data_IF_426655756752
#
_entry.id   IF_426655756752
#
_cell.length_a   1.000
_cell.length_b   1.000
_cell.length_c   1.000
_cell.angle_alpha   90.00
_cell.angle_beta   90.00
_cell.angle_gamma   90.00
#
_symmetry.space_group_name_H-M   'P 1'
#
loop_
_entity.id
_entity.type
_entity.pdbx_description
1 polymer ?
#
# COMPACT_ATOMS: atom_id res chain seq x y z
N UNK A 1 -10.98 -27.96 29.78
CA UNK A 1 -9.84 -28.20 28.28
C UNK A 1 -9.99 -27.00 27.59
N UNK A 2 -9.85 -25.74 27.58
CA UNK A 2 -9.45 -24.93 26.91
C UNK A 2 -9.08 -25.50 25.26
N UNK A 3 -10.03 -25.43 24.69
CA UNK A 3 -9.93 -25.27 22.78
C UNK A 3 -9.46 -23.87 23.19
N UNK A 4 -7.86 -24.12 22.51
CA UNK A 4 -7.62 -22.78 21.79
C UNK A 4 -8.06 -22.55 20.99
N UNK A 5 -8.56 -21.89 20.58
CA UNK A 5 -8.95 -21.54 19.04
C UNK A 5 -7.96 -21.02 18.02
N UNK A 6 -7.87 -21.76 17.14
CA UNK A 6 -6.58 -21.55 16.52
C UNK A 6 -6.38 -20.46 15.70
N UNK A 7 -5.19 -19.91 15.94
CA UNK A 7 -5.15 -18.13 15.70
C UNK A 7 -5.12 -17.98 14.05
N UNK A 8 -5.14 -16.87 13.68
CA UNK A 8 -5.04 -16.73 12.29
C UNK A 8 -3.80 -16.46 11.57
N UNK A 9 -3.51 -17.34 10.49
CA UNK A 9 -2.37 -16.47 10.12
C UNK A 9 -1.98 -15.87 8.83
N UNK A 10 -0.64 -15.81 8.07
CA UNK A 10 -0.48 -15.19 6.62
C UNK A 10 -1.24 -16.00 5.47
N UNK A 11 -1.19 -17.45 6.02
CA UNK A 11 -1.65 -18.42 4.93
C UNK A 11 -3.56 -17.82 4.77
N UNK A 12 -4.03 -17.83 5.77
CA UNK A 12 -5.42 -17.50 5.70
C UNK A 12 -6.18 -16.12 4.67
N UNK A 13 -4.87 -15.19 5.57
CA UNK A 13 -5.79 -13.84 5.07
C UNK A 13 -4.56 -13.93 3.58
N UNK A 14 -4.02 -14.71 3.78
CA UNK A 14 -3.67 -14.69 1.71
C UNK A 14 -4.66 -15.19 0.60
N UNK A 15 -5.27 -16.02 1.66
CA UNK A 15 -6.62 -16.90 0.96
C UNK A 15 -7.69 -15.66 0.56
N UNK A 16 -8.08 -15.15 1.71
CA UNK A 16 -9.18 -14.11 1.27
C UNK A 16 -8.44 -13.05 0.46
N UNK A 17 -7.22 -12.68 0.98
CA UNK A 17 -6.69 -11.60 -0.41
C UNK A 17 -7.33 -12.02 -1.85
N UNK A 18 -6.99 -13.22 -2.16
CA UNK A 18 -6.65 -14.06 -3.21
C UNK A 18 -8.13 -14.04 -4.26
N UNK A 19 -9.70 -13.88 -2.86
CA UNK A 19 -10.95 -14.54 -3.12
C UNK A 19 -11.24 -12.79 -3.70
N UNK A 20 -11.13 -11.72 -2.97
CA UNK A 20 -11.70 -10.29 -2.88
C UNK A 20 -10.95 -9.26 -3.43
N UNK A 21 -9.75 -9.11 -3.08
CA UNK A 21 -8.81 -8.03 -3.68
C UNK A 21 -7.86 -8.28 -4.98
N UNK A 22 -7.57 -9.48 -4.94
CA UNK A 22 -6.79 -9.88 -6.14
C UNK A 22 -7.76 -9.46 -7.74
N UNK A 23 -8.61 -10.03 -7.69
CA UNK A 23 -9.36 -10.15 -9.09
C UNK A 23 -9.68 -8.29 -9.20
N UNK A 24 -10.16 -8.07 -8.01
CA UNK A 24 -10.66 -6.22 -8.76
C UNK A 24 -9.34 -5.49 -8.74
N UNK A 25 -8.01 -6.06 -8.11
CA UNK A 25 -7.14 -5.10 -8.87
C UNK A 25 -6.57 -5.74 -10.33
N UNK A 26 -6.78 -6.76 -10.52
CA UNK A 26 -6.90 -7.32 -11.93
C UNK A 26 -7.81 -6.47 -12.71
N UNK A 27 -9.03 -5.89 -12.45
CA UNK A 27 -10.42 -5.08 -13.10
C UNK A 27 -9.35 -3.94 -13.60
N UNK A 28 -8.94 -3.69 -12.26
CA UNK A 28 -7.81 -2.09 -12.49
C UNK A 28 -6.91 -2.12 -13.54
N UNK A 29 -6.59 -3.52 -14.10
CA UNK A 29 -5.19 -3.25 -14.72
C UNK A 29 -3.91 -3.69 -14.47
N UNK A 30 -3.65 -3.85 -12.82
CA UNK A 30 -2.28 -4.52 -12.44
C UNK A 30 -1.93 -5.40 -13.52
N UNK A 31 -1.23 -5.77 -13.71
CA UNK A 31 -0.71 -6.78 -14.41
C UNK A 31 0.00 -8.17 -13.16
N UNK A 32 1.13 -7.34 -12.17
CA UNK A 32 1.50 -7.92 -11.16
C UNK A 32 0.75 -7.88 -9.93
N UNK A 33 -0.23 -8.95 -9.90
CA UNK A 33 -0.75 -8.84 -8.37
C UNK A 33 -0.48 -10.06 -7.52
N UNK A 34 -0.27 -10.07 -6.30
CA UNK A 34 0.30 -10.89 -5.61
C UNK A 34 -0.31 -10.72 -4.11
N UNK A 35 -0.76 -11.08 -3.08
CA UNK A 35 -1.21 -10.90 -1.75
C UNK A 35 -0.44 -9.55 -0.99
N UNK A 36 0.30 -9.36 -1.32
CA UNK A 36 1.17 -8.56 -0.81
C UNK A 36 1.67 -7.40 -1.40
N UNK A 37 2.10 -7.95 -2.51
CA UNK A 37 2.77 -6.39 -3.30
C UNK A 37 1.98 -6.55 -4.84
N UNK A 38 1.70 -5.64 -5.17
CA UNK A 38 1.34 -5.09 -6.40
C UNK A 38 1.70 -4.12 -6.86
N UNK A 39 1.77 -4.57 -8.62
CA UNK A 39 2.00 -3.24 -9.61
C UNK A 39 1.13 -3.25 -10.77
N UNK A 40 0.69 -2.30 -10.94
CA UNK A 40 0.20 -1.64 -12.32
C UNK A 40 1.82 -0.71 -12.89
N UNK A 41 1.42 -1.61 -14.23
CA UNK A 41 3.07 -0.67 -15.29
C UNK A 41 2.54 0.33 -16.06
N UNK A 42 2.60 1.26 -16.25
CA UNK A 42 2.04 2.08 -16.78
C UNK A 42 3.37 2.88 -17.77
N UNK A 43 2.84 3.45 -18.79
CA UNK A 43 3.76 3.97 -19.75
C UNK A 43 5.27 4.70 -19.13
N UNK A 44 4.79 6.03 -18.26
CA UNK A 44 5.81 6.70 -17.18
C UNK A 44 5.39 6.39 -15.48
N UNK A 45 4.99 5.83 -15.36
CA UNK A 45 5.26 5.32 -13.94
C UNK A 45 4.57 3.49 -13.51
N UNK A 46 5.19 3.56 -12.29
CA UNK A 46 4.32 2.28 -11.88
C UNK A 46 3.82 2.66 -10.32
N UNK A 47 2.29 2.30 -10.57
CA UNK A 47 1.38 1.81 -9.33
C UNK A 47 1.75 0.68 -8.47
N UNK A 48 2.28 0.74 -7.08
CA UNK A 48 2.48 -0.34 -5.67
C UNK A 48 1.13 0.05 -4.92
N UNK A 49 1.13 -1.36 -4.11
CA UNK A 49 -0.39 -1.68 -3.53
C UNK A 49 0.65 -2.78 -2.48
N UNK A 50 1.04 -2.28 -1.59
CA UNK A 50 1.44 -3.05 -0.63
C UNK A 50 0.31 -3.50 1.00
N UNK A 51 0.16 -4.74 0.68
CA UNK A 51 -1.03 -5.16 1.76
C UNK A 51 0.13 -5.50 3.33
N UNK A 52 0.45 -4.87 4.45
CA UNK A 52 1.48 -5.41 5.08
C UNK A 52 0.93 -5.25 6.69
N UNK A 53 0.73 -6.81 6.77
CA UNK A 53 0.24 -7.09 8.39
C UNK A 53 1.26 -6.70 9.53
N UNK A 54 0.76 -6.28 10.60
CA UNK A 54 1.59 -5.80 11.62
C UNK A 54 1.70 -7.21 12.17
N UNK A 55 3.44 -7.07 13.08
CA UNK A 55 4.24 -8.40 13.59
C UNK A 55 3.58 -8.56 15.11
N UNK A 56 4.41 -9.45 15.52
CA UNK A 56 4.21 -9.66 16.83
C UNK A 56 5.06 -7.95 17.84
N UNK A 57 5.85 -7.87 17.98
CA UNK A 57 6.82 -6.31 17.92
C UNK A 57 5.49 -5.60 18.48
N UNK A 58 4.70 -4.88 17.39
CA UNK A 58 4.05 -4.13 16.69
C UNK A 58 2.97 -4.36 18.26
N UNK A 59 1.98 -5.64 17.56
CA UNK A 59 1.44 -5.95 18.48
C UNK A 59 1.49 -5.69 20.00
N UNK A 60 2.50 -6.29 20.46
CA UNK A 60 2.68 -5.96 21.78
C UNK A 60 2.78 -4.41 22.64
N UNK A 61 3.69 -3.51 21.64
CA UNK A 61 3.81 -1.91 21.80
C UNK A 61 2.47 -1.65 21.89
N UNK A 62 1.56 -2.12 20.69
CA UNK A 62 0.32 -0.79 20.05
C UNK A 62 -1.05 -1.40 20.84
N UNK A 63 -0.59 -2.51 21.41
CA UNK A 63 -1.63 -3.87 21.54
C UNK A 63 -2.83 -4.05 20.07
N UNK A 64 -2.98 -3.75 18.87
CA UNK A 64 -3.64 -4.35 17.79
C UNK A 64 -3.25 -5.75 17.58
N UNK A 65 -3.91 -6.67 17.04
CA UNK A 65 -3.66 -7.75 17.07
C UNK A 65 -2.64 -8.17 16.07
N UNK A 66 -1.52 -9.11 15.94
CA UNK A 66 -0.51 -9.45 14.99
C UNK A 66 -1.83 -10.14 14.11
N UNK A 67 -0.99 -9.88 12.91
CA UNK A 67 -1.94 -9.70 11.62
C UNK A 67 -2.83 -9.10 10.96
N UNK A 68 -3.30 -7.96 12.18
CA UNK A 68 -3.92 -7.01 11.31
C UNK A 68 -3.02 -6.32 10.17
N UNK A 69 -3.66 -5.70 9.77
CA UNK A 69 -3.45 -5.02 7.95
C UNK A 69 -2.87 -3.33 8.07
N UNK A 70 -2.23 -2.82 6.96
CA UNK A 70 -2.29 -1.37 6.94
C UNK A 70 -2.01 -1.78 5.36
N UNK A 71 -2.55 -0.73 4.50
CA UNK A 71 -2.56 -0.68 2.97
C UNK A 71 -1.68 0.47 2.90
N UNK A 72 -0.78 0.46 1.83
CA UNK A 72 0.13 1.69 1.26
C UNK A 72 0.37 1.57 -0.27
N UNK A 73 0.10 2.89 -0.96
CA UNK A 73 0.16 2.68 -2.15
C UNK A 73 1.56 3.93 -2.40
N UNK A 74 2.09 3.74 -3.87
CA UNK A 74 3.02 4.23 -3.94
C UNK A 74 2.97 4.70 -5.41
N UNK A 75 3.53 5.78 -5.36
CA UNK A 75 4.14 6.08 -7.90
C UNK A 75 5.42 6.33 -7.39
N UNK A 76 6.18 5.28 -8.42
CA UNK A 76 7.46 5.19 -8.61
C UNK A 76 7.27 5.59 -10.70
N UNK A 77 8.99 6.30 -10.23
CA UNK A 77 9.02 6.85 -11.95
C UNK A 77 10.34 6.95 -12.16
N UNK A 78 10.44 5.40 -12.80
CA UNK A 78 11.46 4.92 -13.58
C UNK A 78 12.61 6.09 -14.02
N UNK A 79 12.18 6.94 -14.58
CA UNK A 79 13.90 7.68 -15.13
C UNK A 79 13.87 9.08 -13.84
N UNK A 80 13.20 8.53 -13.13
CA UNK A 80 13.87 9.59 -11.81
C UNK A 80 15.05 8.89 -11.09
N UNK A 81 15.04 7.34 -11.50
CA UNK A 81 16.27 6.95 -10.17
C UNK A 81 17.44 7.12 -10.58
N UNK A 82 17.96 7.82 -9.88
CA UNK A 82 19.75 7.84 -9.75
C UNK A 82 20.39 6.98 -9.53
N UNK A 83 20.20 5.75 -9.04
CA UNK A 83 20.46 4.30 -8.62
C UNK A 83 20.99 4.63 -6.83
N UNK A 84 20.47 5.51 -6.60
CA UNK A 84 20.51 6.12 -4.76
C UNK A 84 19.92 4.83 -4.19
N UNK A 85 18.97 3.79 -4.70
CA UNK A 85 18.40 2.77 -3.99
C UNK A 85 17.85 1.70 -5.09
N UNK A 86 18.58 -0.08 -4.48
CA UNK A 86 18.25 -0.69 -5.46
C UNK A 86 17.00 -1.21 -5.69
N UNK A 87 16.27 -1.17 -6.59
CA UNK A 87 14.64 -1.52 -7.15
C UNK A 87 15.13 -3.16 -7.66
N UNK A 88 14.57 -4.05 -7.04
CA UNK A 88 14.54 -5.13 -7.34
C UNK A 88 13.72 -5.07 -8.95
N UNK A 89 14.66 -6.50 -9.82
CA UNK A 89 14.58 -6.34 -11.31
C UNK A 89 13.44 -7.73 -11.08
N UNK A 90 11.99 -7.63 -12.08
CA UNK A 90 11.48 -9.10 -12.37
C UNK A 90 12.02 -9.76 -13.39
N UNK A 91 11.63 -11.13 -13.57
CA UNK A 91 12.18 -12.20 -14.41
C UNK A 91 11.87 -11.46 -16.14
N UNK A 92 10.81 -10.37 -16.33
CA UNK A 92 10.41 -10.10 -17.41
C UNK A 92 11.50 -8.54 -17.65
N UNK A 93 12.53 -8.31 -17.09
CA UNK A 93 12.74 -7.15 -16.83
C UNK A 93 12.46 -5.97 -16.50
N UNK A 94 11.03 -6.20 -15.50
CA UNK A 94 10.33 -4.87 -15.01
C UNK A 94 10.68 -4.47 -13.44
N UNK A 95 10.45 -3.39 -13.68
CA UNK A 95 11.50 -2.52 -12.04
C UNK A 95 10.11 -3.29 -10.79
N UNK A 96 10.39 -4.15 -10.15
CA UNK A 96 9.28 -4.08 -8.60
C UNK A 96 9.68 -3.18 -7.68
N UNK A 97 9.45 -1.97 -7.75
CA UNK A 97 9.54 -0.89 -6.36
C UNK A 97 9.01 -1.27 -5.70
N UNK A 98 9.02 -0.95 -3.93
CA UNK A 98 8.30 -0.91 -2.76
C UNK A 98 7.77 0.16 -2.47
N UNK A 99 7.00 0.31 -1.84
CA UNK A 99 5.94 1.96 -1.32
C UNK A 99 7.11 2.45 -0.67
N UNK A 100 8.09 1.86 -0.25
CA UNK A 100 9.23 2.93 0.16
C UNK A 100 10.43 3.24 -0.83
N UNK A 101 10.49 2.97 -2.24
CA UNK A 101 10.69 3.40 -2.82
C UNK A 101 10.57 4.30 -4.14
N UNK A 102 8.94 4.59 -3.51
CA UNK A 102 8.08 5.47 -4.11
C UNK A 102 8.65 6.99 -4.20
N UNK A 103 8.46 8.07 -4.75
CA UNK A 103 8.15 9.26 -4.46
C UNK A 103 6.97 9.67 -4.13
N UNK A 104 5.95 9.57 -4.39
CA UNK A 104 4.23 9.80 -4.13
C UNK A 104 4.24 8.12 -3.20
N UNK A 105 3.48 8.58 -2.29
CA UNK A 105 3.23 7.41 -1.19
C UNK A 105 1.73 8.21 -0.39
N UNK A 106 0.37 6.82 -0.29
CA UNK A 106 -0.12 7.00 0.27
C UNK A 106 -0.76 6.16 1.25
N UNK A 107 -0.81 6.23 2.55
CA UNK A 107 -1.34 5.27 3.47
C UNK A 107 -3.22 5.41 3.42
N UNK A 108 -3.81 4.12 3.15
CA UNK A 108 -4.96 4.03 3.21
C UNK A 108 -5.50 3.88 3.93
N UNK A 109 -6.81 5.07 4.40
CA UNK A 109 -7.47 4.79 6.28
C UNK A 109 -8.60 3.59 5.44
N UNK A 110 -9.12 3.29 6.71
CA UNK A 110 -9.93 1.98 6.69
C UNK A 110 -11.51 2.93 7.07
N UNK A 111 -12.30 2.47 6.34
CA UNK A 111 -13.78 2.77 6.25
C UNK A 111 -14.70 1.67 7.19
N UNK A 112 -14.09 0.81 7.99
CA UNK A 112 -15.05 0.48 8.87
C UNK A 112 -14.92 0.97 10.37
N UNK A 113 -16.05 0.80 10.97
CA UNK A 113 -16.10 1.41 12.32
C UNK A 113 -15.46 0.03 13.33
N UNK A 114 -14.61 0.47 13.65
CA UNK A 114 -13.77 -0.55 14.09
C UNK A 114 -13.68 -0.12 16.10
N UNK A 115 -14.18 0.96 16.36
CA UNK A 115 -14.47 1.42 17.76
C UNK A 115 -14.58 0.55 18.82
N UNK A 116 -15.31 -0.96 18.70
CA UNK A 116 -15.63 -1.84 19.62
C UNK A 116 -14.29 -2.43 20.14
N UNK A 117 -13.15 -2.37 19.12
CA UNK A 117 -11.89 -2.62 19.27
C UNK A 117 -10.99 -1.91 19.73
N UNK A 118 -10.83 -0.85 18.61
CA UNK A 118 -9.68 0.16 19.29
C UNK A 118 -9.66 0.84 20.67
N UNK A 119 -11.10 1.08 20.99
CA UNK A 119 -11.73 1.52 22.55
C UNK A 119 -10.52 0.56 23.60
N UNK A 120 -9.78 -0.29 23.08
CA UNK A 120 -9.91 -1.39 24.47
C UNK A 120 -8.32 -1.16 24.72
N UNK A 121 -7.65 -0.20 23.25
CA UNK A 121 -6.06 -0.04 23.35
C UNK A 121 -5.99 1.13 24.56
N UNK A 122 -4.97 0.43 25.13
CA UNK A 122 -3.86 1.38 26.53
C UNK A 122 -3.62 2.92 25.90
N UNK A 123 -3.19 2.97 24.72
CA UNK A 123 -2.75 4.01 23.92
C UNK A 123 -3.52 5.05 23.47
N UNK A 124 -3.96 6.65 23.52
CA UNK A 124 -4.94 6.96 23.05
C UNK A 124 -4.85 7.64 21.40
N UNK A 125 -3.79 7.55 21.17
CA UNK A 125 -3.12 7.66 20.02
C UNK A 125 -3.86 6.66 18.58
N UNK A 126 -3.40 5.12 19.30
CA UNK A 126 -3.71 4.02 18.80
C UNK A 126 -5.40 3.80 18.66
N UNK A 127 -5.80 4.48 19.48
CA UNK A 127 -7.56 4.44 19.28
C UNK A 127 -7.84 5.44 17.79
N UNK A 128 -7.12 5.96 17.82
CA UNK A 128 -7.74 6.92 16.98
C UNK A 128 -7.29 6.54 15.32
N UNK A 129 -6.55 5.41 15.17
CA UNK A 129 -5.66 5.20 13.83
C UNK A 129 -7.00 4.41 13.32
N UNK A 130 -6.93 5.32 11.86
CA UNK A 130 -7.75 4.58 10.69
C UNK A 130 -7.00 3.99 9.89
N UNK A 131 -5.23 4.22 9.48
CA UNK A 131 -4.40 3.22 8.73
C UNK A 131 -4.39 2.05 8.61
N UNK A 132 -5.04 1.33 10.21
CA UNK A 132 -5.01 0.11 10.24
C UNK A 132 -5.97 -0.84 10.19
N UNK A 133 -6.28 -2.15 9.70
CA UNK A 133 -7.98 -2.99 9.66
C UNK A 133 -7.38 -3.87 11.00
N UNK A 134 -8.10 -3.59 11.49
CA UNK A 134 -7.84 -4.78 12.98
C UNK A 134 -8.54 -6.28 12.59
N UNK A 135 -7.40 -7.27 12.64
CA UNK A 135 -8.30 -8.49 12.54
C UNK A 135 -8.06 -9.37 13.52
N UNK A 136 -9.47 -9.92 13.93
CA UNK A 136 -9.46 -10.58 15.08
C UNK A 136 -8.20 -11.59 15.54
N UNK A 137 -7.75 -12.32 16.73
CA UNK A 137 -6.75 -13.60 16.76
C UNK A 137 -7.42 -14.47 16.09
N UNK A 138 -8.61 -15.07 16.02
CA UNK A 138 -9.57 -16.32 15.14
C UNK A 138 -9.51 -15.89 13.67
N UNK A 139 -9.59 -14.79 13.22
CA UNK A 139 -9.98 -14.83 12.29
C UNK A 139 -11.41 -14.60 11.42
N UNK A 140 -12.25 -14.09 13.03
CA UNK A 140 -13.59 -14.08 12.17
C UNK A 140 -14.09 -12.94 11.23
N UNK A 141 -13.31 -12.22 11.12
CA UNK A 141 -13.63 -10.60 10.52
C UNK A 141 -12.82 -10.42 9.28
N UNK A 142 -11.94 -11.37 8.91
CA UNK A 142 -10.89 -11.22 7.94
C UNK A 142 -12.01 -11.41 6.76
N UNK A 143 -12.70 -11.37 6.06
CA UNK A 143 -13.69 -11.05 4.96
C UNK A 143 -14.00 -10.02 4.84
N UNK A 144 -14.47 -9.67 5.60
CA UNK A 144 -15.27 -8.09 5.94
C UNK A 144 -13.90 -6.93 5.86
N UNK A 145 -13.08 -7.37 6.56
CA UNK A 145 -11.74 -6.68 6.48
C UNK A 145 -11.04 -6.32 4.94
N UNK A 146 -11.23 -7.41 4.22
CA UNK A 146 -10.79 -7.46 2.90
C UNK A 146 -11.33 -7.21 2.21
N UNK A 147 -12.59 -7.44 2.10
CA UNK A 147 -14.16 -6.67 1.31
C UNK A 147 -13.59 -4.89 1.77
N UNK A 148 -13.10 -4.59 3.04
CA UNK A 148 -13.39 -2.94 2.76
C UNK A 148 -11.91 -2.58 2.44
N UNK A 149 -10.95 -3.45 2.44
CA UNK A 149 -9.19 -3.22 1.71
C UNK A 149 -10.02 -3.15 0.07
N UNK A 150 -10.33 -3.88 -0.20
CA UNK A 150 -10.88 -3.45 -1.77
C UNK A 150 -11.99 -2.43 -2.19
N UNK A 151 -12.61 -2.16 -1.65
CA UNK A 151 -13.46 -1.06 -1.80
C UNK A 151 -12.86 0.34 -1.65
N UNK A 152 -12.27 0.27 -0.34
CA UNK A 152 -11.26 1.64 -0.36
C UNK A 152 -9.99 1.71 -0.86
N UNK A 153 -9.18 0.54 -1.22
CA UNK A 153 -8.54 0.73 -2.72
C UNK A 153 -9.32 1.38 -4.00
N UNK A 154 -10.39 0.82 -4.55
CA UNK A 154 -10.85 1.57 -5.90
C UNK A 154 -11.65 2.42 -5.55
N UNK A 155 -11.91 3.16 -4.02
CA UNK A 155 -12.48 4.54 -4.12
C UNK A 155 -11.32 5.81 -3.37
N UNK A 156 -10.65 5.38 -2.84
CA UNK A 156 -9.44 5.88 -2.62
C UNK A 156 -7.98 5.85 -3.02
N UNK A 157 -6.99 4.99 -3.16
CA UNK A 157 -5.95 4.61 -3.99
C UNK A 157 -6.47 4.71 -5.73
N UNK A 158 -7.08 3.98 -6.31
CA UNK A 158 -7.41 4.26 -7.57
C UNK A 158 -7.93 5.58 -7.93
N UNK A 159 -8.37 7.02 -7.63
CA UNK A 159 -8.64 7.77 -8.10
C UNK A 159 -7.48 8.60 -7.53
N UNK A 160 -6.76 8.56 -6.54
CA UNK A 160 -5.51 8.76 -6.35
C UNK A 160 -4.73 8.75 -7.39
N UNK A 161 -4.77 7.63 -7.66
CA UNK A 161 -3.33 7.15 -8.94
C UNK A 161 -3.50 7.87 -9.76
N UNK A 162 -4.90 8.33 -10.49
CA UNK A 162 -5.38 8.80 -11.80
C UNK A 162 -4.69 10.07 -11.91
N UNK A 163 -4.87 11.04 -10.57
CA UNK A 163 -5.11 12.08 -10.33
C UNK A 163 -3.00 12.60 -11.05
N UNK A 164 -2.31 11.25 -10.81
CA UNK A 164 -0.72 11.75 -11.18
C UNK A 164 -0.49 11.04 -12.35
N UNK A 165 -1.09 10.75 -13.43
CA UNK A 165 -1.24 10.42 -14.52
C UNK A 165 -0.81 11.43 -15.42
N UNK A 166 -1.35 13.04 -15.33
CA UNK A 166 -1.09 14.04 -15.69
C UNK A 166 0.46 14.32 -15.10
N UNK A 167 0.69 14.60 -15.78
CA UNK A 167 2.35 15.17 -15.65
C UNK A 167 2.33 16.54 -15.04
N UNK A 168 1.88 17.24 -15.10
CA UNK A 168 1.44 18.50 -15.16
C UNK A 168 1.59 18.95 -13.10
N UNK A 169 0.61 18.00 -12.82
CA UNK A 169 0.73 17.91 -11.18
C UNK A 169 1.77 17.07 -10.21
N UNK A 170 2.27 16.33 -11.86
CA UNK A 170 3.68 15.72 -10.70
C UNK A 170 4.97 16.49 -10.42
N UNK A 171 4.99 17.34 -11.61
CA UNK A 171 5.66 18.14 -11.52
C UNK A 171 5.72 19.42 -10.53
N UNK A 172 4.63 19.94 -10.11
CA UNK A 172 4.14 20.70 -9.38
C UNK A 172 4.86 20.30 -7.66
N UNK A 173 4.27 18.84 -7.75
CA UNK A 173 4.28 18.41 -6.39
C UNK A 173 5.84 17.69 -5.84
N UNK A 174 6.56 17.70 -6.97
CA UNK A 174 7.87 17.57 -6.82
C UNK A 174 8.87 19.09 -6.51
N UNK A 175 7.61 19.70 -7.13
CA UNK A 175 8.44 21.14 -6.90
C UNK A 175 8.58 22.01 -5.04
N UNK A 176 7.44 21.65 -4.67
CA UNK A 176 7.09 21.48 -3.29
C UNK A 176 7.33 20.65 -2.24
N UNK A 177 7.50 19.64 -2.55
CA UNK A 177 8.65 18.20 -1.86
C UNK A 177 10.19 18.41 -2.03
N UNK A 178 10.51 18.58 -2.94
CA UNK A 178 12.20 18.64 -3.23
C UNK A 178 13.03 19.97 -3.08
N UNK A 179 14.29 19.87 -2.68
CA UNK A 179 15.17 21.33 -3.16
C UNK A 179 15.31 21.45 -5.07
N UNK A 180 15.54 22.24 -4.90
CA UNK A 180 15.51 23.32 -6.51
C UNK A 180 17.13 22.73 -7.25
N UNK A 181 17.71 22.34 -6.09
CA UNK A 181 19.00 21.29 -6.76
C UNK A 181 18.51 19.87 -7.26
N UNK A 182 17.20 19.02 -6.34
CA UNK A 182 17.21 17.91 -7.26
C UNK A 182 16.52 18.58 -8.59
N UNK A 183 15.72 19.41 -8.82
CA UNK A 183 14.58 19.80 -9.85
C UNK A 183 15.74 20.08 -11.30
N UNK A 184 16.97 21.00 -10.75
CA UNK A 184 17.78 21.45 -11.95
C UNK A 184 18.63 20.16 -12.22
N UNK A 185 18.77 18.81 -11.49
CA UNK A 185 19.13 17.49 -12.27
C UNK A 185 18.33 17.23 -13.11
N UNK A 186 16.99 16.81 -12.66
CA UNK A 186 15.71 16.23 -13.07
C UNK A 186 15.84 16.56 -14.53
N UNK A 187 15.31 18.20 -14.69
CA UNK A 187 14.96 19.11 -15.53
C UNK A 187 15.02 18.23 -17.09
N UNK A 188 16.89 17.86 -17.36
CA UNK A 188 17.44 17.09 -18.34
C UNK A 188 17.17 15.79 -18.80
N UNK A 189 16.75 15.09 -17.85
CA UNK A 189 16.09 13.59 -17.62
C UNK A 189 14.49 14.04 -18.30
N UNK A 190 13.86 15.04 -17.42
CA UNK A 190 12.36 14.90 -17.98
C UNK A 190 12.43 15.43 -19.37
N UNK A 191 12.89 16.45 -19.75
CA UNK A 191 12.85 16.92 -21.33
C UNK A 191 13.35 15.30 -22.31
N UNK A 192 14.42 15.07 -22.26
CA UNK A 192 14.63 13.89 -22.94
C UNK A 192 13.48 12.65 -22.48
N UNK A 193 12.71 12.55 -21.74
CA UNK A 193 11.54 11.64 -21.67
C UNK A 193 10.34 11.79 -22.24
N UNK A 194 10.29 12.99 -22.48
CA UNK A 194 9.06 13.84 -23.38
C UNK A 194 9.27 14.47 -24.39
N UNK A 195 9.95 14.32 -25.08
CA UNK A 195 10.18 14.02 -26.52
C UNK A 195 10.49 12.52 -26.91
#
# INVERSE_FOLDING_TARGET
MSHETPRIGSAEINKVIREHLSPALREQGFQKVNTRHNWKFNEHNIWVIDVTAVGSYFSDVTGWPSMSVFVECGIYYPFLNTGDFDVKIGKKGESLPRVHHCYLRLSLDSTLDQSAYTQTLKNQAERSRKDLWWIEPDGSNVDDVVMNIRDVVLNQAIPWFEKYVDWSLVMEQFKNNHSPSFFQELKGKIDHYLN
#
